data_IF_351737353155
#
_entry.id   IF_351737353155
#
_cell.length_a   1.000
_cell.length_b   1.000
_cell.length_c   1.000
_cell.angle_alpha   90.00
_cell.angle_beta   90.00
_cell.angle_gamma   90.00
#
_symmetry.space_group_name_H-M   'P 1'
#
loop_
_entity.id
_entity.type
_entity.pdbx_description
1 polymer ?
#
# COMPACT_ATOMS: atom_id res chain seq x y z
N UNK A 1 17.05 -25.14 -56.47
CA UNK A 1 16.97 -24.89 -54.67
C UNK A 1 16.02 -24.28 -54.11
N UNK A 2 14.76 -24.98 -53.69
CA UNK A 2 13.65 -23.65 -53.04
C UNK A 2 14.21 -23.63 -52.03
N UNK A 3 14.86 -22.34 -51.40
CA UNK A 3 14.99 -21.72 -49.92
C UNK A 3 13.80 -21.94 -49.33
N UNK A 4 13.61 -22.24 -48.39
CA UNK A 4 12.92 -22.59 -47.38
C UNK A 4 12.75 -21.31 -46.38
N UNK A 5 12.37 -20.51 -46.98
CA UNK A 5 11.65 -19.03 -45.89
C UNK A 5 10.51 -19.16 -44.52
N UNK A 6 9.94 -20.38 -45.04
CA UNK A 6 9.16 -20.79 -43.85
C UNK A 6 9.38 -20.93 -42.60
N UNK A 7 11.24 -20.95 -42.07
CA UNK A 7 11.68 -21.42 -41.25
C UNK A 7 12.25 -19.85 -40.07
N UNK A 8 12.67 -18.58 -40.96
CA UNK A 8 12.90 -17.68 -40.41
C UNK A 8 11.73 -16.40 -39.62
N UNK A 9 10.68 -16.73 -40.00
CA UNK A 9 9.61 -15.75 -39.56
C UNK A 9 9.55 -16.63 -37.87
N UNK A 10 9.70 -18.00 -37.72
CA UNK A 10 9.31 -19.11 -36.56
C UNK A 10 10.22 -18.81 -35.59
N UNK A 11 11.64 -18.50 -36.10
CA UNK A 11 12.86 -18.54 -35.25
C UNK A 11 12.85 -16.88 -34.76
N UNK A 12 12.18 -15.75 -35.28
CA UNK A 12 11.98 -14.51 -34.85
C UNK A 12 11.02 -14.77 -33.79
N UNK A 13 9.90 -14.98 -33.87
CA UNK A 13 8.88 -15.15 -32.69
C UNK A 13 9.47 -15.84 -31.90
N UNK A 14 10.80 -16.68 -31.57
CA UNK A 14 10.60 -17.67 -30.28
C UNK A 14 11.70 -17.00 -30.08
N UNK A 15 12.46 -15.55 -30.89
CA UNK A 15 13.16 -14.77 -29.74
C UNK A 15 12.79 -14.01 -29.03
N UNK A 16 11.68 -13.64 -29.68
CA UNK A 16 10.78 -12.41 -29.01
C UNK A 16 10.30 -12.55 -27.50
N UNK A 17 10.37 -14.24 -27.10
CA UNK A 17 9.34 -14.32 -25.58
C UNK A 17 10.62 -14.14 -24.99
N UNK A 18 12.43 -13.98 -24.90
CA UNK A 18 13.25 -14.55 -24.25
C UNK A 18 13.40 -13.28 -23.65
N UNK A 19 12.78 -11.71 -24.44
CA UNK A 19 13.19 -10.38 -23.33
C UNK A 19 12.25 -9.98 -22.19
N UNK A 20 11.44 -11.19 -21.46
CA UNK A 20 10.75 -10.52 -20.60
C UNK A 20 11.13 -11.50 -19.37
N UNK A 21 12.52 -11.96 -19.03
CA UNK A 21 12.91 -12.52 -17.78
C UNK A 21 14.25 -11.61 -17.37
N UNK A 22 14.31 -10.96 -16.99
CA UNK A 22 15.33 -10.25 -15.71
C UNK A 22 15.29 -9.00 -15.54
N UNK A 23 14.31 -8.30 -14.55
CA UNK A 23 14.57 -7.41 -13.92
C UNK A 23 15.25 -7.74 -12.07
N UNK A 24 16.44 -8.20 -12.33
CA UNK A 24 17.05 -8.20 -10.92
C UNK A 24 17.57 -6.52 -11.06
N UNK A 25 16.57 -5.86 -10.04
CA UNK A 25 17.41 -4.32 -10.01
C UNK A 25 18.88 -4.78 -8.22
N UNK A 26 19.49 -4.70 -9.53
CA UNK A 26 21.03 -4.41 -8.97
C UNK A 26 20.72 -3.19 -8.61
N UNK A 27 21.07 -3.12 -6.86
CA UNK A 27 21.10 -1.33 -6.26
C UNK A 27 22.02 -0.80 -6.64
N UNK A 28 21.77 0.29 -7.87
CA UNK A 28 23.22 1.39 -7.90
C UNK A 28 23.20 1.84 -6.85
N UNK A 29 24.52 1.70 -6.13
CA UNK A 29 25.22 2.63 -5.49
C UNK A 29 25.69 3.54 -5.78
N UNK A 30 24.91 4.90 -5.96
CA UNK A 30 24.61 6.39 -5.97
C UNK A 30 25.14 6.96 -4.85
N UNK A 31 26.50 7.00 -5.07
CA UNK A 31 26.91 8.05 -3.57
C UNK A 31 26.52 9.36 -3.87
N UNK A 32 26.01 9.97 -3.43
CA UNK A 32 25.15 11.07 -3.58
C UNK A 32 25.55 11.49 -1.61
N UNK A 33 26.46 12.06 -1.83
CA UNK A 33 27.21 12.83 -0.17
C UNK A 33 25.15 13.76 0.21
N UNK A 34 24.19 13.23 0.43
CA UNK A 34 23.24 13.77 0.63
C UNK A 34 23.36 13.89 2.45
N UNK A 35 24.26 15.38 2.84
CA UNK A 35 24.15 15.22 4.55
C UNK A 35 23.17 14.87 4.88
N UNK A 36 22.78 13.66 5.55
CA UNK A 36 22.04 13.02 6.09
C UNK A 36 21.36 14.07 7.44
N UNK A 37 20.73 14.50 7.21
CA UNK A 37 20.33 15.35 8.90
C UNK A 37 19.76 13.58 9.58
N UNK A 38 19.91 13.56 10.70
CA UNK A 38 19.94 12.74 11.68
C UNK A 38 18.28 13.24 12.22
N UNK A 39 17.35 12.90 11.56
CA UNK A 39 15.92 12.72 11.98
C UNK A 39 15.96 11.88 13.11
N UNK A 40 15.40 12.32 14.38
CA UNK A 40 15.10 11.60 15.43
C UNK A 40 13.91 10.60 15.46
N UNK A 41 14.00 9.86 14.79
CA UNK A 41 12.26 8.46 14.62
C UNK A 41 12.46 8.05 15.55
N UNK A 42 11.34 8.66 16.15
CA UNK A 42 10.26 7.40 17.65
C UNK A 42 10.14 6.44 17.13
N UNK A 43 10.82 5.50 18.28
CA UNK A 43 11.07 3.95 18.47
C UNK A 43 9.56 3.23 18.38
N UNK A 44 9.33 2.33 16.97
CA UNK A 44 7.99 1.89 16.69
C UNK A 44 7.41 0.77 17.65
N UNK A 45 6.06 1.34 18.20
CA UNK A 45 5.94 0.12 19.44
C UNK A 45 4.57 -0.51 19.00
N UNK A 46 4.99 -1.92 18.67
CA UNK A 46 4.54 -3.02 17.90
C UNK A 46 2.99 -3.89 18.81
N UNK A 47 2.92 -3.58 20.36
CA UNK A 47 1.66 -3.54 21.20
C UNK A 47 0.72 -2.55 21.17
N UNK A 48 1.07 -1.63 20.95
CA UNK A 48 0.44 -0.11 20.24
C UNK A 48 -0.41 -0.11 19.36
N UNK A 49 0.12 -0.76 18.31
CA UNK A 49 0.00 -0.70 16.91
C UNK A 49 -0.88 -1.73 17.05
N UNK A 50 -0.70 -3.08 17.56
CA UNK A 50 -1.68 -4.36 17.49
C UNK A 50 -3.09 -3.96 18.52
N UNK A 51 -3.04 -3.22 19.57
CA UNK A 51 -4.31 -2.73 20.22
C UNK A 51 -5.15 -1.89 19.61
N UNK A 52 -4.43 -1.11 18.64
CA UNK A 52 -4.94 0.05 17.99
C UNK A 52 -5.96 -0.62 16.88
N UNK A 53 -5.14 -1.78 16.30
CA UNK A 53 -5.94 -2.77 15.28
C UNK A 53 -7.18 -3.66 16.20
N UNK A 54 -6.79 -3.83 17.55
CA UNK A 54 -7.55 -4.75 18.21
C UNK A 54 -8.70 -3.90 18.57
N UNK A 55 -8.94 -3.05 18.92
CA UNK A 55 -9.66 -2.13 19.18
C UNK A 55 -10.88 -1.76 18.00
N UNK A 56 -10.19 -1.77 16.65
CA UNK A 56 -11.39 -1.66 15.95
C UNK A 56 -12.01 -2.88 15.57
N UNK A 57 -11.30 -3.72 15.35
CA UNK A 57 -11.89 -5.28 15.17
C UNK A 57 -13.32 -5.92 16.09
N UNK A 58 -12.95 -5.21 17.40
CA UNK A 58 -13.57 -5.36 18.44
C UNK A 58 -15.36 -4.99 18.74
N UNK A 59 -15.31 -4.13 17.92
CA UNK A 59 -16.40 -3.44 17.61
C UNK A 59 -17.36 -3.89 16.70
N UNK A 60 -17.06 -5.29 16.18
CA UNK A 60 -17.73 -5.71 15.23
C UNK A 60 -17.69 -5.75 13.34
N UNK A 61 -18.83 -6.19 12.71
CA UNK A 61 -19.11 -6.01 11.60
C UNK A 61 -19.52 -4.31 11.49
N UNK A 62 -18.64 -4.01 10.57
CA UNK A 62 -18.82 -1.89 10.44
C UNK A 62 -20.13 -2.08 9.37
N UNK A 63 -21.14 -2.47 9.04
CA UNK A 63 -21.66 -2.16 7.97
C UNK A 63 -22.47 -0.64 8.39
N UNK A 64 -22.11 0.01 6.85
CA UNK A 64 -23.00 1.60 6.67
C UNK A 64 -23.74 1.58 8.01
N UNK A 65 -24.20 2.52 8.22
CA UNK A 65 -25.21 3.06 9.16
C UNK A 65 -25.41 2.27 10.75
N UNK A 66 -25.17 1.40 10.82
CA UNK A 66 -25.07 0.23 11.97
C UNK A 66 -24.35 0.87 13.37
N UNK A 67 -24.92 0.95 14.24
CA UNK A 67 -24.36 1.23 15.83
C UNK A 67 -22.60 1.01 16.16
N UNK A 68 -22.39 -0.60 15.44
CA UNK A 68 -20.72 -0.73 15.45
C UNK A 68 -19.93 0.20 14.46
N UNK A 69 -20.45 0.75 13.19
CA UNK A 69 -20.00 1.62 12.68
C UNK A 69 -20.03 2.83 12.77
N UNK A 70 -20.89 3.75 13.68
CA UNK A 70 -21.08 4.68 14.18
C UNK A 70 -20.09 4.81 15.65
N UNK A 71 -20.17 3.85 16.31
CA UNK A 71 -18.81 3.81 17.75
C UNK A 71 -17.67 3.54 16.91
N UNK A 72 -17.18 2.32 16.23
CA UNK A 72 -15.89 2.50 15.64
C UNK A 72 -15.63 4.29 15.09
N UNK A 73 -16.29 4.89 14.48
CA UNK A 73 -16.02 5.79 13.44
C UNK A 73 -15.82 7.34 14.85
N UNK A 74 -16.41 7.83 15.88
CA UNK A 74 -16.32 8.19 16.95
C UNK A 74 -15.07 7.71 17.40
N UNK A 75 -14.66 6.19 17.60
CA UNK A 75 -13.37 5.84 18.19
C UNK A 75 -12.09 6.70 17.44
N UNK A 76 -12.29 6.63 16.52
CA UNK A 76 -11.00 6.77 15.29
C UNK A 76 -10.92 8.33 15.21
N UNK A 77 -12.25 8.84 15.39
CA UNK A 77 -12.01 10.52 15.59
C UNK A 77 -11.55 11.45 16.84
N UNK A 78 -11.85 10.48 17.74
CA UNK A 78 -11.90 10.51 19.26
C UNK A 78 -9.42 10.12 19.12
N UNK A 79 -9.31 8.78 18.87
CA UNK A 79 -8.20 8.71 19.00
C UNK A 79 -6.90 9.34 18.57
N UNK A 80 -7.53 10.08 16.86
CA UNK A 80 -6.39 10.89 16.34
C UNK A 80 -6.77 12.79 16.81
N UNK A 81 -7.69 12.68 17.66
CA UNK A 81 -7.43 13.78 18.04
C UNK A 81 -6.99 13.79 19.33
N UNK A 82 -6.92 12.67 20.10
CA UNK A 82 -5.57 12.44 21.24
C UNK A 82 -4.41 12.65 20.41
N UNK A 83 -3.98 11.91 19.64
CA UNK A 83 -2.54 12.42 18.85
C UNK A 83 -2.09 13.93 18.21
N UNK A 84 -3.40 14.88 18.35
CA UNK A 84 -3.26 16.20 18.22
C UNK A 84 -3.66 16.35 16.42
N UNK A 85 -4.67 15.81 15.83
CA UNK A 85 -4.93 15.85 14.66
C UNK A 85 -6.18 16.61 14.80
N UNK A 86 -6.40 17.78 14.05
CA UNK A 86 -7.76 18.25 14.29
C UNK A 86 -8.67 17.72 13.03
N UNK A 87 -9.64 16.76 13.63
CA UNK A 87 -10.67 16.14 12.92
C UNK A 87 -11.61 17.28 11.90
N UNK A 88 -12.29 16.47 10.98
CA UNK A 88 -13.27 16.74 10.73
C UNK A 88 -14.48 15.78 9.90
N UNK A 89 -15.31 15.43 10.60
CA UNK A 89 -16.63 14.31 10.20
C UNK A 89 -17.07 15.23 9.05
N UNK A 90 -17.22 14.76 8.08
CA UNK A 90 -18.44 14.49 6.56
C UNK A 90 -19.36 14.15 7.02
N UNK A 91 -20.22 14.38 6.49
CA UNK A 91 -22.06 13.54 6.45
C UNK A 91 -22.48 13.94 5.22
N UNK A 92 -22.54 12.19 4.49
CA UNK A 92 -23.43 12.51 3.34
C UNK A 92 -24.55 11.68 2.93
N UNK A 93 -25.53 12.22 2.77
CA UNK A 93 -26.86 11.89 2.43
C UNK A 93 -26.74 10.77 1.30
N UNK A 94 -27.07 9.40 1.42
CA UNK A 94 -26.82 8.61 -0.10
C UNK A 94 -28.37 8.11 -0.51
N UNK A 95 -28.84 8.71 -1.30
CA UNK A 95 -30.47 8.34 -1.76
C UNK A 95 -30.14 7.34 -2.39
N UNK A 96 -30.59 5.72 -1.35
CA UNK A 96 -30.25 4.76 -2.28
C UNK A 96 -31.71 4.50 -2.99
#
# INVERSE_FOLDING_TARGET
MKRNYTLIPLCLVLLAFIACSNNTKKASDDTETTTKSVVNVPQFNADSAYQYVKAQVDFGPRVPNTKAHVDCGNYLADKLTEFGAKVTSQYVDCLL
#
